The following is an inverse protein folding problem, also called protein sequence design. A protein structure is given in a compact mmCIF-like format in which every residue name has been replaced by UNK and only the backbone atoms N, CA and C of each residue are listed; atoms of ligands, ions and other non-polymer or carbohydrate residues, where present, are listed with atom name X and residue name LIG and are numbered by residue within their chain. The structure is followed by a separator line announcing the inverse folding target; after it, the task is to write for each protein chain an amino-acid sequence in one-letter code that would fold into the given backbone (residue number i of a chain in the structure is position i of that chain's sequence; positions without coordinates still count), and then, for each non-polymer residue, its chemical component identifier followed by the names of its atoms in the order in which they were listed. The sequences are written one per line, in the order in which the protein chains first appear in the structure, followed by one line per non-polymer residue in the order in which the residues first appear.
data_IF_510579201803
#
_entry.id   IF_510579201803
#
_cell.length_a   1.000
_cell.length_b   1.000
_cell.length_c   1.000
_cell.angle_alpha   90.00
_cell.angle_beta   90.00
_cell.angle_gamma   90.00
#
_symmetry.space_group_name_H-M   'P 1'
#
loop_
_entity.id
_entity.type
_entity.pdbx_description
1 polymer ?
#
# COMPACT_ATOMS: atom_id res chain seq x y z
N UNK A 1 11.59 -25.71 -9.35
CA UNK A 1 10.52 -25.87 -10.61
C UNK A 1 9.91 -24.48 -10.38
N UNK A 2 9.39 -23.78 -11.44
CA UNK A 2 8.53 -22.87 -11.35
C UNK A 2 7.24 -23.60 -10.65
N UNK A 3 6.02 -23.30 -9.96
CA UNK A 3 4.31 -23.35 -10.25
C UNK A 3 3.69 -23.88 -11.26
N UNK A 4 2.93 -25.18 -11.45
CA UNK A 4 2.11 -24.66 -12.36
C UNK A 4 1.26 -23.19 -12.95
N UNK A 5 0.95 -22.66 -11.61
CA UNK A 5 0.52 -21.07 -12.18
C UNK A 5 1.27 -20.26 -12.71
N UNK A 6 3.04 -20.23 -12.44
CA UNK A 6 4.20 -19.47 -13.40
C UNK A 6 4.01 -20.27 -14.08
N UNK A 7 4.05 -21.21 -14.53
CA UNK A 7 4.54 -22.07 -15.83
C UNK A 7 3.06 -21.40 -17.22
N UNK A 8 1.85 -21.38 -16.86
CA UNK A 8 1.15 -20.82 -17.06
C UNK A 8 0.77 -19.33 -17.61
N UNK A 9 1.30 -18.75 -16.68
CA UNK A 9 1.66 -17.05 -17.19
C UNK A 9 2.92 -17.02 -17.84
N UNK A 10 4.26 -17.59 -17.93
CA UNK A 10 5.42 -17.77 -19.21
C UNK A 10 4.40 -17.86 -20.20
N UNK A 11 3.83 -19.43 -20.58
CA UNK A 11 3.57 -19.31 -21.50
C UNK A 11 2.43 -18.61 -22.20
N UNK A 12 1.49 -17.83 -21.59
CA UNK A 12 0.90 -16.57 -21.99
C UNK A 12 1.60 -15.62 -22.73
N UNK A 13 2.64 -15.04 -22.27
CA UNK A 13 3.67 -14.02 -21.79
C UNK A 13 4.29 -14.30 -23.56
N UNK A 14 4.99 -15.71 -23.38
CA UNK A 14 5.66 -16.12 -24.76
C UNK A 14 4.97 -16.38 -25.76
N UNK A 15 3.25 -16.05 -25.74
CA UNK A 15 2.48 -16.17 -27.00
C UNK A 15 2.20 -14.68 -27.61
N UNK A 16 2.95 -13.70 -26.96
CA UNK A 16 2.49 -12.17 -27.37
C UNK A 16 3.23 -11.80 -28.52
N UNK A 17 3.31 -11.08 -28.85
CA UNK A 17 4.41 -10.27 -29.70
C UNK A 17 5.38 -9.47 -28.34
N UNK A 18 6.81 -9.06 -29.11
CA UNK A 18 7.92 -8.82 -28.30
C UNK A 18 7.39 -7.47 -27.84
N UNK A 19 6.94 -6.34 -28.36
CA UNK A 19 6.26 -5.17 -27.79
C UNK A 19 5.57 -5.39 -26.50
N UNK A 20 4.43 -6.15 -27.01
CA UNK A 20 3.55 -6.39 -25.90
C UNK A 20 3.91 -7.26 -24.57
N UNK A 21 4.97 -7.87 -24.79
CA UNK A 21 5.86 -8.87 -23.81
C UNK A 21 6.36 -7.66 -22.45
N UNK A 22 7.14 -6.67 -23.27
CA UNK A 22 7.93 -5.81 -22.84
C UNK A 22 6.56 -4.45 -21.84
N UNK A 23 5.87 -4.67 -22.29
CA UNK A 23 4.58 -3.82 -21.99
C UNK A 23 3.92 -4.89 -20.54
N UNK A 24 4.15 -5.76 -20.36
CA UNK A 24 3.38 -6.39 -19.70
C UNK A 24 3.82 -6.68 -18.50
N UNK A 25 5.71 -6.90 -18.78
CA UNK A 25 6.63 -6.48 -17.77
C UNK A 25 6.65 -5.49 -17.20
N UNK A 26 6.15 -4.30 -17.68
CA UNK A 26 6.13 -2.54 -16.37
C UNK A 26 5.26 -2.84 -16.05
N UNK A 27 3.67 -3.79 -16.21
CA UNK A 27 2.39 -4.12 -15.95
C UNK A 27 2.38 -4.71 -14.60
N UNK A 28 3.14 -5.33 -15.05
CA UNK A 28 3.26 -6.57 -13.64
C UNK A 28 4.53 -6.17 -12.40
N UNK A 29 5.50 -5.57 -12.95
CA UNK A 29 6.67 -4.84 -11.98
C UNK A 29 5.72 -3.42 -10.94
N UNK A 30 5.13 -3.07 -11.71
CA UNK A 30 3.89 -1.96 -10.87
C UNK A 30 3.26 -2.87 -10.03
N UNK A 31 2.69 -3.67 -9.91
CA UNK A 31 1.58 -4.43 -9.42
C UNK A 31 2.11 -5.39 -8.32
N UNK A 32 3.67 -6.14 -8.67
CA UNK A 32 4.17 -6.32 -7.62
C UNK A 32 4.93 -5.41 -6.67
N UNK A 33 4.63 -4.00 -7.33
CA UNK A 33 5.32 -3.43 -5.84
C UNK A 33 3.84 -2.40 -5.11
N UNK A 34 3.15 -2.51 -5.53
CA UNK A 34 1.35 -2.48 -5.09
C UNK A 34 1.41 -3.00 -4.44
N UNK A 35 1.72 -4.88 -4.31
CA UNK A 35 1.33 -5.51 -3.46
C UNK A 35 2.04 -5.43 -1.94
N UNK A 36 3.62 -5.20 -2.39
CA UNK A 36 4.32 -4.93 -1.42
C UNK A 36 4.28 -3.90 -0.43
N UNK A 37 3.91 -2.66 -0.94
CA UNK A 37 3.25 -1.73 -0.45
C UNK A 37 2.60 -1.42 0.55
N UNK A 38 1.06 -2.11 -0.26
CA UNK A 38 0.22 -2.76 0.98
C UNK A 38 0.40 -3.90 2.07
N UNK A 39 1.52 -4.49 1.99
CA UNK A 39 1.93 -5.10 2.87
C UNK A 39 3.08 -4.63 3.76
N UNK A 40 3.42 -3.82 3.43
CA UNK A 40 4.21 -2.91 4.28
C UNK A 40 3.35 -2.06 5.12
N UNK A 41 2.46 -1.27 4.44
CA UNK A 41 1.05 -1.05 4.75
C UNK A 41 0.43 -1.02 6.19
N UNK A 42 0.01 -2.99 5.84
CA UNK A 42 -0.67 -3.64 6.73
C UNK A 42 0.14 -3.98 8.18
N UNK A 43 1.39 -4.14 7.96
CA UNK A 43 2.42 -4.39 8.63
C UNK A 43 2.80 -3.43 10.05
N UNK A 44 2.55 -1.86 9.26
CA UNK A 44 2.87 -0.93 10.09
C UNK A 44 2.01 -0.54 10.91
N UNK A 45 0.38 -0.84 10.37
CA UNK A 45 -0.96 -0.82 10.93
C UNK A 45 -0.94 -2.06 12.21
N UNK A 46 -0.76 -3.01 11.65
CA UNK A 46 -1.26 -3.77 12.58
C UNK A 46 0.18 -3.58 14.31
N UNK A 47 0.74 -2.75 13.82
CA UNK A 47 2.23 -2.55 14.92
C UNK A 47 1.31 -1.05 16.25
N UNK A 48 0.99 -0.49 14.75
CA UNK A 48 0.62 1.13 15.50
C UNK A 48 -1.04 1.33 15.34
N UNK A 49 -1.30 0.28 15.34
CA UNK A 49 -2.90 0.47 15.41
C UNK A 49 -3.52 1.17 16.79
N UNK A 50 -2.92 0.33 18.12
CA UNK A 50 -3.43 0.94 19.44
C UNK A 50 -3.18 2.13 19.29
N UNK A 51 -1.73 2.83 19.20
CA UNK A 51 -1.17 4.11 19.16
C UNK A 51 -1.89 4.69 18.55
N UNK A 52 -2.16 4.66 17.29
CA UNK A 52 -3.51 5.50 17.02
C UNK A 52 -4.85 5.67 17.67
N UNK A 53 -5.55 4.63 18.02
CA UNK A 53 -6.73 4.60 18.89
C UNK A 53 -6.71 5.73 20.08
N UNK A 54 -5.42 5.46 20.46
CA UNK A 54 -4.99 6.59 21.62
C UNK A 54 -4.98 7.80 21.47
N UNK A 55 -4.07 8.17 20.58
CA UNK A 55 -3.94 9.36 19.67
C UNK A 55 -5.13 10.06 20.00
N UNK A 56 -6.01 9.59 18.93
CA UNK A 56 -7.59 9.96 18.57
C UNK A 56 -8.13 10.09 19.49
N UNK A 57 -8.34 9.70 20.74
CA UNK A 57 -9.11 9.49 21.83
C UNK A 57 -8.44 10.68 23.09
N UNK A 58 -7.47 10.65 22.48
CA UNK A 58 -6.75 11.85 23.23
C UNK A 58 -7.06 13.23 22.69
N UNK A 59 -6.77 13.64 21.41
CA UNK A 59 -6.69 14.59 20.49
C UNK A 59 -8.62 14.67 20.97
N UNK A 60 -9.40 13.74 21.08
CA UNK A 60 -10.95 13.50 21.23
C UNK A 60 -11.06 14.81 22.97
N UNK A 61 -10.12 14.08 23.85
CA UNK A 61 -10.24 14.86 25.12
C UNK A 61 -9.69 16.15 25.40
N UNK A 62 -8.77 16.75 24.35
CA UNK A 62 -8.35 17.84 23.97
C UNK A 62 -9.25 18.59 23.59
N UNK A 63 -10.22 18.00 22.04
CA UNK A 63 -10.71 19.35 21.79
C UNK A 63 -12.01 19.51 22.96
N UNK A 64 -12.62 18.63 23.75
CA UNK A 64 -13.48 19.08 24.67
C UNK A 64 -13.09 19.87 25.62
N UNK A 65 -11.85 19.38 25.95
CA UNK A 65 -10.91 20.62 26.94
C UNK A 65 -10.56 21.78 26.76
N UNK A 66 -11.03 22.22 25.28
CA UNK A 66 -10.52 23.59 24.63
C UNK A 66 -9.18 23.92 24.53
N UNK A 67 -8.16 22.84 24.44
CA UNK A 67 -6.79 22.47 24.35
C UNK A 67 -6.53 22.25 23.06
N UNK A 68 -7.34 22.07 21.76
CA UNK A 68 -7.26 21.91 20.36
C UNK A 68 -6.96 23.72 19.67
N UNK A 69 -6.44 23.67 18.54
CA UNK A 69 -6.92 24.38 17.80
C UNK A 69 -6.61 23.93 16.25
N UNK A 70 -7.75 24.28 15.33
CA UNK A 70 -7.71 24.21 14.00
C UNK A 70 -6.56 24.05 13.39
N UNK A 71 -6.30 23.09 12.27
CA UNK A 71 -5.17 22.76 11.83
C UNK A 71 -5.32 24.11 10.75
N UNK A 72 -4.11 24.62 10.77
CA UNK A 72 -3.46 25.39 9.37
C UNK A 72 -2.62 24.96 8.49
N UNK A 73 -3.32 24.86 7.24
CA UNK A 73 -3.13 24.39 5.53
C UNK A 73 -1.83 24.87 5.52
N UNK A 74 -1.84 26.15 6.18
CA UNK A 74 -0.43 27.03 5.08
C UNK A 74 0.85 26.48 6.00
N UNK A 75 1.01 25.99 7.22
CA UNK A 75 1.74 25.97 7.96
C UNK A 75 2.15 24.26 8.07
N UNK A 76 2.01 23.71 7.29
CA UNK A 76 1.93 22.20 6.55
C UNK A 76 3.52 21.73 6.00
#
# INVERSE_FOLDING_TARGET
MPSPAITTIIKMVESLPDELQEQLVEYVRAYIAEIEEEKRWDQSFKQTKNNLVAAARKAKEEIAAGLSTPMDYEQL
#
